data_IF_656638997953
#
_entry.id   IF_656638997953
#
_cell.length_a   1.000
_cell.length_b   1.000
_cell.length_c   1.000
_cell.angle_alpha   90.00
_cell.angle_beta   90.00
_cell.angle_gamma   90.00
#
_symmetry.space_group_name_H-M   'P 1'
#
loop_
_entity.id
_entity.type
_entity.pdbx_description
1 polymer ?
#
# COMPACT_ATOMS: atom_id res chain seq x y z
N UNK A 1 -1.27 9.22 13.19
CA UNK A 1 0.54 8.91 14.24
C UNK A 1 0.56 7.47 14.36
N UNK A 2 -0.50 6.66 14.87
CA UNK A 2 -0.04 5.07 14.71
C UNK A 2 0.68 4.44 13.41
N UNK A 3 0.22 5.02 12.15
CA UNK A 3 0.42 4.88 10.86
C UNK A 3 2.07 5.53 10.83
N UNK A 4 2.66 6.27 11.09
CA UNK A 4 3.68 6.60 11.35
C UNK A 4 4.52 5.76 12.05
N UNK A 5 4.55 5.34 13.49
CA UNK A 5 5.05 4.89 14.24
C UNK A 5 5.10 3.16 13.52
N UNK A 6 4.02 2.57 13.06
CA UNK A 6 4.58 1.61 12.30
C UNK A 6 5.45 1.63 10.94
N UNK A 7 5.87 2.74 10.75
CA UNK A 7 6.34 3.33 9.71
C UNK A 7 5.74 2.45 8.14
N UNK A 8 4.65 2.95 8.23
CA UNK A 8 3.69 2.45 6.89
C UNK A 8 4.23 3.37 5.64
N UNK A 9 4.57 4.30 6.03
CA UNK A 9 4.71 5.71 5.21
C UNK A 9 5.90 5.71 4.69
N UNK A 10 6.80 4.72 4.89
CA UNK A 10 8.00 4.94 4.23
C UNK A 10 7.46 4.36 2.39
N UNK A 11 6.48 3.26 2.23
CA UNK A 11 6.30 2.80 1.05
C UNK A 11 4.78 3.49 0.86
N UNK A 12 3.39 3.35 1.71
CA UNK A 12 2.50 4.29 1.70
C UNK A 12 2.77 5.75 1.75
N UNK A 13 3.44 6.42 1.22
CA UNK A 13 3.67 7.83 0.89
C UNK A 13 2.66 8.93 0.91
N UNK A 14 1.94 9.64 2.41
CA UNK A 14 0.41 10.28 2.58
C UNK A 14 0.40 10.99 1.34
N UNK A 15 1.39 12.20 0.85
CA UNK A 15 1.23 13.13 -0.31
C UNK A 15 2.22 12.70 -1.27
N UNK A 16 1.33 13.15 -2.40
CA UNK A 16 2.05 13.34 -3.58
C UNK A 16 1.75 14.83 -4.37
N UNK A 17 2.22 15.22 -5.03
CA UNK A 17 2.35 16.07 -6.46
C UNK A 17 2.35 16.04 -7.64
N UNK A 18 1.28 16.13 -8.50
CA UNK A 18 1.46 16.08 -10.03
C UNK A 18 1.99 17.11 -10.79
N UNK A 19 2.93 16.86 -11.86
CA UNK A 19 3.66 17.81 -12.47
C UNK A 19 3.11 19.01 -12.96
N UNK A 20 3.69 19.63 -13.16
CA UNK A 20 2.48 21.14 -13.72
C UNK A 20 2.04 20.70 -15.38
N UNK A 21 1.09 21.36 -15.89
CA UNK A 21 0.49 21.13 -17.03
C UNK A 21 1.81 21.07 -18.06
N UNK A 22 2.19 20.74 -19.00
CA UNK A 22 3.16 20.35 -19.82
C UNK A 22 4.45 20.56 -19.77
N UNK A 23 4.91 19.62 -18.28
CA UNK A 23 5.89 19.62 -18.10
C UNK A 23 6.90 18.63 -19.21
N UNK A 24 8.15 18.72 -19.84
CA UNK A 24 8.25 18.34 -21.49
C UNK A 24 8.77 16.79 -20.33
N UNK A 25 9.08 16.43 -19.16
CA UNK A 25 8.92 14.83 -19.21
C UNK A 25 8.17 14.02 -19.29
N UNK A 26 8.46 13.61 -20.40
CA UNK A 26 7.41 11.80 -20.64
C UNK A 26 6.15 11.43 -20.41
N UNK A 27 5.84 12.55 -19.33
CA UNK A 27 4.72 12.00 -18.96
C UNK A 27 3.63 12.78 -18.41
N UNK A 28 3.93 14.47 -19.08
CA UNK A 28 3.03 15.68 -18.33
C UNK A 28 2.09 15.77 -19.08
N UNK A 29 0.47 15.87 -18.05
CA UNK A 29 -0.44 15.88 -18.97
C UNK A 29 -0.88 16.74 -19.15
N UNK A 30 -1.06 16.93 -20.14
CA UNK A 30 -1.74 18.46 -20.94
C UNK A 30 -3.51 18.98 -20.38
N UNK A 31 -3.50 18.48 -19.66
CA UNK A 31 -4.99 18.26 -18.72
C UNK A 31 -4.44 19.16 -17.71
N UNK A 32 -5.43 20.12 -17.77
CA UNK A 32 -5.39 21.51 -16.59
C UNK A 32 -5.38 20.90 -15.43
N UNK A 33 -6.57 20.23 -15.07
CA UNK A 33 -7.13 19.87 -13.88
C UNK A 33 -6.05 18.79 -13.08
N UNK A 34 -5.28 18.03 -14.14
CA UNK A 34 -3.97 17.24 -13.23
C UNK A 34 -3.15 17.52 -12.97
N UNK A 35 -2.40 18.52 -13.76
CA UNK A 35 -1.15 19.32 -13.58
C UNK A 35 -1.15 19.94 -11.66
N UNK A 36 0.19 20.21 -11.22
CA UNK A 36 -0.32 20.66 -10.29
C UNK A 36 -1.13 20.40 -8.82
N UNK A 37 -1.53 18.80 -8.95
CA UNK A 37 -2.40 18.44 -7.93
C UNK A 37 -1.83 18.43 -6.75
N UNK A 38 -1.92 18.52 -5.12
CA UNK A 38 -1.70 17.84 -4.33
C UNK A 38 -2.80 16.71 -4.11
N UNK A 39 -2.15 14.94 -4.30
CA UNK A 39 -3.19 14.17 -3.91
C UNK A 39 -2.60 13.35 -2.85
N UNK A 40 -3.29 12.57 -2.34
CA UNK A 40 -3.24 11.52 -0.68
C UNK A 40 -3.27 10.48 -1.39
N UNK A 41 -2.83 9.61 -1.94
CA UNK A 41 -2.72 8.01 -2.55
C UNK A 41 -2.64 7.19 -1.44
N UNK A 42 -1.43 7.62 -0.59
CA UNK A 42 -1.00 6.89 0.90
C UNK A 42 0.23 5.39 -0.71
N UNK A 43 0.38 5.85 -1.28
CA UNK A 43 1.63 4.89 -1.97
C UNK A 43 2.73 5.95 -2.71
N UNK A 44 3.82 5.38 -2.67
CA UNK A 44 5.03 5.63 -3.73
C UNK A 44 4.84 5.41 -4.86
N UNK A 45 3.78 3.99 -5.60
CA UNK A 45 3.46 3.67 -6.85
C UNK A 45 5.51 3.04 -7.12
N UNK A 46 6.00 2.93 -6.20
CA UNK A 46 6.77 1.88 -6.43
C UNK A 46 6.95 0.33 -6.22
N UNK A 47 7.41 -0.43 -6.79
CA UNK A 47 7.72 -2.12 -6.51
C UNK A 47 8.69 -2.07 -5.06
N UNK A 48 8.39 -3.17 -4.44
CA UNK A 48 8.78 -3.26 -3.41
C UNK A 48 9.53 -4.83 -2.82
N UNK A 49 10.29 -5.26 -2.29
CA UNK A 49 10.16 -7.11 -2.04
C UNK A 49 9.32 -7.17 -1.26
N UNK A 50 8.52 -7.89 -1.21
CA UNK A 50 7.27 -8.87 -0.09
C UNK A 50 7.86 -9.57 0.72
N UNK A 51 8.72 -10.09 -0.16
CA UNK A 51 9.54 -11.61 0.83
C UNK A 51 8.69 -12.70 -0.22
N UNK A 52 9.52 -13.70 0.54
CA UNK A 52 9.53 -14.81 -0.32
C UNK A 52 8.22 -15.94 0.87
N UNK A 53 7.35 -16.68 0.29
CA UNK A 53 6.46 -17.57 1.00
C UNK A 53 7.51 -18.64 1.52
N UNK A 54 8.39 -19.23 0.90
CA UNK A 54 9.17 -20.66 1.60
C UNK A 54 9.79 -20.05 3.14
N UNK A 55 9.43 -19.17 3.55
CA UNK A 55 9.27 -18.12 5.10
C UNK A 55 7.52 -18.28 5.30
N UNK A 56 6.98 -18.78 4.84
CA UNK A 56 5.59 -18.77 4.86
C UNK A 56 5.06 -17.39 5.59
N UNK A 57 5.58 -15.99 5.04
CA UNK A 57 5.11 -14.87 5.24
C UNK A 57 6.02 -13.77 3.85
N UNK A 58 4.96 -12.87 3.30
CA UNK A 58 5.48 -12.52 2.36
C UNK A 58 4.09 -13.06 1.02
N UNK A 59 4.51 -12.07 -0.09
CA UNK A 59 3.89 -12.03 -1.41
C UNK A 59 4.30 -12.31 -2.60
N UNK A 60 4.08 -13.83 -2.58
CA UNK A 60 5.27 -14.35 -4.30
C UNK A 60 4.22 -15.10 -4.65
N UNK A 61 4.16 -14.92 -5.94
CA UNK A 61 3.58 -15.38 -7.07
C UNK A 61 4.06 -16.42 -8.38
N UNK A 62 5.86 -16.61 -8.11
CA UNK A 62 6.24 -16.87 -8.73
C UNK A 62 6.46 -16.29 -10.36
N UNK A 63 5.41 -15.18 -10.47
CA UNK A 63 5.17 -14.66 -12.19
C UNK A 63 6.22 -13.58 -12.59
N UNK A 64 6.95 -13.25 -13.20
CA UNK A 64 8.04 -12.63 -13.52
C UNK A 64 7.45 -11.53 -14.76
N UNK A 65 7.13 -10.48 -14.47
CA UNK A 65 6.49 -9.31 -15.51
C UNK A 65 7.62 -8.38 -15.48
N UNK A 66 8.26 -8.49 -17.10
CA UNK A 66 8.90 -7.68 -17.39
C UNK A 66 10.36 -7.70 -16.00
N UNK A 67 10.89 -6.80 -15.64
CA UNK A 67 12.30 -6.61 -14.93
C UNK A 67 11.56 -7.06 -13.11
N UNK A 68 10.40 -7.28 -12.74
CA UNK A 68 10.25 -7.26 -12.09
C UNK A 68 10.09 -8.83 -11.42
N UNK A 69 10.36 -9.27 -9.95
CA UNK A 69 10.05 -11.17 -9.93
C UNK A 69 8.66 -10.71 -9.25
N UNK A 70 8.57 -12.29 -8.88
CA UNK A 70 7.15 -12.42 -8.44
C UNK A 70 6.94 -12.38 -6.94
N UNK A 71 8.39 -11.84 -6.16
CA UNK A 71 7.75 -11.38 -4.70
C UNK A 71 8.36 -9.69 -4.95
N UNK A 72 7.97 -9.08 -5.86
CA UNK A 72 8.28 -7.65 -6.38
C UNK A 72 6.97 -7.13 -6.82
N UNK A 73 6.20 -6.10 -5.55
CA UNK A 73 4.88 -5.94 -6.09
C UNK A 73 4.54 -4.28 -6.01
N UNK A 74 4.08 -3.44 -6.38
CA UNK A 74 3.89 -2.16 -6.36
C UNK A 74 3.07 -2.15 -5.28
N UNK A 75 3.31 -0.80 -4.63
CA UNK A 75 2.85 -0.43 -3.21
C UNK A 75 0.98 -0.04 -3.80
N UNK A 76 0.57 -0.64 -3.30
CA UNK A 76 -1.45 -0.44 -4.30
C UNK A 76 -1.43 0.71 -3.05
N UNK A 77 -2.23 1.72 -3.97
CA UNK A 77 -3.01 2.91 -3.40
C UNK A 77 -4.08 2.70 -1.92
N UNK A 78 -4.01 3.02 -0.58
CA UNK A 78 -4.78 2.80 0.18
C UNK A 78 -6.10 3.87 0.04
N UNK A 79 -5.90 5.02 -0.52
CA UNK A 79 -7.23 5.93 -0.86
C UNK A 79 -8.54 5.05 -1.25
N UNK A 80 -9.89 5.38 -0.71
CA UNK A 80 -11.00 4.53 -0.94
C UNK A 80 -11.05 3.19 -0.26
N UNK A 81 -10.37 2.47 0.17
CA UNK A 81 -9.93 1.10 0.99
C UNK A 81 -11.48 0.77 1.96
N UNK A 82 -11.61 2.10 2.34
CA UNK A 82 -13.02 2.18 3.74
C UNK A 82 -13.84 1.60 2.86
N UNK A 83 -14.37 1.96 1.38
CA UNK A 83 -15.05 1.59 0.20
C UNK A 83 -15.02 0.15 0.00
N UNK A 84 -14.05 -0.64 0.10
CA UNK A 84 -14.27 -1.96 -0.76
C UNK A 84 -15.16 -2.64 -0.06
N UNK A 85 -15.35 -2.76 0.89
CA UNK A 85 -17.16 -3.55 0.86
C UNK A 85 -18.08 -3.51 0.74
N UNK A 86 -18.54 -1.89 0.58
CA UNK A 86 -19.66 -1.25 -0.24
C UNK A 86 -19.22 -1.28 -1.73
N UNK A 87 -18.66 -1.79 -2.13
CA UNK A 87 -18.42 -1.52 -3.56
C UNK A 87 -18.23 -2.38 -4.26
N UNK A 88 -17.33 -3.82 -3.72
CA UNK A 88 -16.92 -4.45 -4.23
C UNK A 88 -17.85 -5.93 -3.63
N UNK A 89 -18.50 -5.91 -2.52
CA UNK A 89 -19.36 -6.84 -1.95
C UNK A 89 -18.24 -7.85 -1.09
N UNK A 90 -16.67 -7.51 -0.58
CA UNK A 90 -16.24 -8.68 0.08
C UNK A 90 -14.84 -7.63 0.38
N UNK A 91 -14.51 -8.21 1.13
CA UNK A 91 -13.08 -7.07 2.13
C UNK A 91 -11.75 -8.03 2.14
N UNK A 92 -11.46 -9.05 0.44
CA UNK A 92 -10.57 -9.44 0.02
C UNK A 92 -9.24 -8.76 -0.28
N UNK A 93 -8.04 -8.48 0.51
CA UNK A 93 -7.23 -7.60 0.18
C UNK A 93 -6.03 -8.65 -0.24
N UNK A 94 -4.63 -7.85 -0.70
CA UNK A 94 -3.67 -7.68 -1.68
C UNK A 94 -3.96 -8.24 -3.21
N UNK A 95 -3.08 -8.62 -3.52
CA UNK A 95 -2.96 -9.04 -5.16
C UNK A 95 -3.88 -10.50 -5.66
N UNK A 96 -3.90 -10.98 -4.73
CA UNK A 96 -5.07 -12.10 -5.17
C UNK A 96 -5.87 -12.71 -3.84
N UNK A 97 -6.19 -12.01 -3.11
CA UNK A 97 -7.50 -12.01 -1.88
C UNK A 97 -7.25 -12.49 -0.80
N UNK A 98 -6.17 -13.02 -0.37
CA UNK A 98 -5.24 -14.32 0.48
C UNK A 98 -6.07 -13.51 1.92
N UNK A 99 -5.66 -12.07 2.19
CA UNK A 99 -6.28 -11.55 3.40
C UNK A 99 -8.05 -10.62 3.62
N UNK A 100 -8.61 -11.56 4.06
CA UNK A 100 -9.81 -11.68 4.99
C UNK A 100 -10.26 -10.07 5.23
N UNK A 101 -9.61 -9.59 5.87
CA UNK A 101 -9.65 -8.23 6.62
C UNK A 101 -7.96 -7.08 6.28
N UNK A 102 -8.09 -5.68 6.59
CA UNK A 102 -7.39 -5.44 7.07
C UNK A 102 -6.12 -5.82 7.75
N UNK A 103 -6.29 -6.72 9.07
CA UNK A 103 -5.33 -6.81 9.98
C UNK A 103 -4.55 -8.07 9.47
N UNK A 104 -5.00 -8.95 8.54
CA UNK A 104 -4.64 -10.16 7.79
C UNK A 104 -3.68 -9.28 6.68
N UNK A 105 -3.75 -8.41 5.99
CA UNK A 105 -3.33 -8.00 4.66
C UNK A 105 -2.02 -7.30 5.22
N UNK A 106 -1.65 -6.69 6.47
CA UNK A 106 -0.86 -6.16 7.31
C UNK A 106 -0.08 -7.55 7.44
N UNK A 107 -0.43 -8.61 7.94
CA UNK A 107 0.39 -9.33 8.71
C UNK A 107 0.61 -10.66 7.82
N UNK A 108 0.67 -10.42 6.00
CA UNK A 108 1.14 -10.69 4.84
C UNK A 108 2.39 -10.10 4.86
N UNK A 109 2.61 -8.83 4.88
CA UNK A 109 3.66 -7.66 4.59
C UNK A 109 4.74 -8.65 5.11
N UNK A 110 5.93 -8.81 4.19
CA UNK A 110 7.08 -9.36 4.18
C UNK A 110 8.58 -8.75 3.79
N UNK A 111 9.66 -9.02 3.66
CA UNK A 111 10.90 -8.78 2.81
C UNK A 111 10.89 -7.40 3.41
N UNK A 112 11.19 -6.07 2.96
CA UNK A 112 11.18 -5.20 2.97
C UNK A 112 10.06 -4.27 4.04
N UNK A 113 8.80 -4.99 3.42
CA UNK A 113 7.70 -4.56 4.73
C UNK A 113 8.03 -5.02 6.23
N UNK A 114 8.61 -5.74 6.40
CA UNK A 114 8.66 -6.72 7.81
C UNK A 114 8.96 -6.18 9.44
N UNK A 115 9.80 -5.04 9.24
CA UNK A 115 10.07 -4.69 9.96
C UNK A 115 8.56 -3.51 10.66
N UNK A 116 7.59 -2.62 9.45
CA UNK A 116 6.46 -2.38 10.08
C UNK A 116 5.77 -3.59 10.40
N UNK A 117 5.46 -4.49 9.54
CA UNK A 117 4.43 -5.49 10.12
C UNK A 117 4.82 -6.22 11.85
N UNK A 118 6.32 -6.22 12.25
CA UNK A 118 6.72 -6.25 13.49
C UNK A 118 6.04 -5.26 14.34
N UNK A 119 6.31 -3.92 14.18
CA UNK A 119 6.06 -2.43 14.80
C UNK A 119 4.51 -2.86 14.84
N UNK A 120 3.74 -2.84 14.11
CA UNK A 120 2.25 -3.17 13.89
C UNK A 120 1.56 -4.33 14.92
N UNK A 121 2.64 -5.66 15.02
CA UNK A 121 2.05 -7.15 15.89
C UNK A 121 2.25 -6.75 17.04
N UNK A 122 3.34 -5.61 17.58
CA UNK A 122 3.60 -5.46 18.88
C UNK A 122 3.19 -4.09 19.93
N UNK A 123 2.02 -3.78 19.08
CA UNK A 123 1.64 -2.57 19.53
C UNK A 123 0.25 -2.79 20.36
N UNK A 124 0.09 -2.08 21.04
CA UNK A 124 -1.59 -2.23 22.42
C UNK A 124 -2.20 -3.08 21.08
N UNK A 125 -4.02 -3.56 21.72
CA UNK A 125 -4.74 -3.82 21.10
C UNK A 125 -5.55 -2.55 20.52
N UNK A 126 -5.30 -1.39 21.68
CA UNK A 126 -6.25 -0.15 21.29
C UNK A 126 -5.17 0.69 20.31
N UNK A 127 -4.11 0.80 20.19
CA UNK A 127 -3.27 1.12 18.99
C UNK A 127 -3.75 0.56 17.35
N UNK A 128 -3.35 -0.89 17.55
CA UNK A 128 -3.95 -1.43 16.29
C UNK A 128 -5.29 -1.08 15.85
N UNK A 129 -6.39 -1.17 16.76
CA UNK A 129 -7.85 -0.99 16.08
C UNK A 129 -7.69 0.46 16.14
N UNK A 130 -7.13 1.57 16.48
CA UNK A 130 -6.61 3.29 15.86
C UNK A 130 -6.31 2.99 14.34
N UNK A 131 -5.22 2.39 14.54
CA UNK A 131 -4.70 2.29 13.09
C UNK A 131 -5.51 1.64 11.56
N UNK A 132 -5.94 0.60 12.06
CA UNK A 132 -6.78 0.11 11.16
C UNK A 132 -8.04 0.71 11.05
N UNK A 133 -8.50 1.22 12.07
CA UNK A 133 -9.84 2.76 11.71
C UNK A 133 -9.23 3.68 10.98
N UNK A 134 -7.87 4.10 11.21
CA UNK A 134 -7.29 4.91 10.22
C UNK A 134 -7.45 4.70 8.66
N UNK A 135 -6.98 3.45 8.34
CA UNK A 135 -6.84 2.91 7.18
C UNK A 135 -8.27 2.88 6.54
N UNK A 136 -9.04 2.62 7.48
CA UNK A 136 -10.90 2.19 7.34
C UNK A 136 -11.11 3.84 6.91
N UNK A 137 -10.57 5.03 6.86
CA UNK A 137 -11.53 6.17 6.85
C UNK A 137 -10.31 6.37 5.83
N UNK A 138 -9.60 5.99 4.78
CA UNK A 138 -9.33 6.27 3.80
C UNK A 138 -9.88 6.12 2.47
#
# INVERSE_FOLDING_TARGET
QKFYEAKCHLCHVTTLHTKPRGSSLLMGTQLPWLGSQTIHPYSDFLLHDMGSEIMGVGLNDNYVSGLARGNEWRTTPLWGIGLQEIVNGHTYFLHDGRARNLVEAIMWHGGEAEASKNLFKNMSKEDRDALVAFINSL
#
